data_IF_024101217707
#
_entry.id   IF_024101217707
#
_cell.length_a   1.000
_cell.length_b   1.000
_cell.length_c   1.000
_cell.angle_alpha   90.00
_cell.angle_beta   90.00
_cell.angle_gamma   90.00
#
_symmetry.space_group_name_H-M   'P 1'
#
loop_
_entity.id
_entity.type
_entity.pdbx_description
1 polymer ?
#
# COMPACT_ATOMS: atom_id res chain seq x y z
N UNK A 1 -23.72 64.22 6.36
CA UNK A 1 -25.00 64.02 6.55
C UNK A 1 -25.78 64.85 5.06
N UNK A 2 -26.34 64.17 4.34
CA UNK A 2 -27.04 64.43 3.12
C UNK A 2 -26.25 64.33 2.36
N UNK A 3 -26.61 64.96 0.78
CA UNK A 3 -27.66 64.21 -0.03
C UNK A 3 -27.13 64.16 -1.18
N UNK A 4 -28.54 63.45 -2.21
CA UNK A 4 -28.74 63.81 -3.63
C UNK A 4 -27.31 62.80 -4.54
N UNK A 5 -28.52 61.78 -5.35
CA UNK A 5 -29.69 61.76 -5.93
C UNK A 5 -29.35 62.90 -7.71
N UNK A 6 -29.56 62.39 -8.51
CA UNK A 6 -30.89 60.88 -9.25
C UNK A 6 -29.94 61.07 -10.80
N UNK A 7 -29.69 59.57 -10.92
CA UNK A 7 -31.40 58.97 -11.74
C UNK A 7 -31.50 59.10 -13.18
N UNK A 8 -31.10 59.00 -14.40
CA UNK A 8 -31.88 58.23 -15.43
C UNK A 8 -31.01 57.29 -15.92
N UNK A 9 -31.77 55.70 -16.37
CA UNK A 9 -33.37 55.38 -17.13
C UNK A 9 -33.65 55.79 -18.86
N UNK A 10 -32.54 54.43 -19.67
CA UNK A 10 -32.74 54.15 -20.63
C UNK A 10 -33.81 52.84 -20.80
N UNK A 11 -34.95 52.97 -21.43
CA UNK A 11 -35.41 51.96 -21.79
C UNK A 11 -35.12 51.51 -22.94
N UNK A 12 -35.32 50.09 -23.74
CA UNK A 12 -35.34 49.15 -25.50
C UNK A 12 -35.32 48.13 -24.54
N UNK A 13 -36.51 47.26 -24.60
CA UNK A 13 -37.48 46.56 -25.57
C UNK A 13 -37.16 45.49 -26.28
N UNK A 14 -38.16 44.06 -26.32
CA UNK A 14 -37.82 43.01 -26.43
C UNK A 14 -38.01 42.46 -27.29
N UNK A 15 -37.15 40.83 -27.96
CA UNK A 15 -37.50 39.89 -28.48
C UNK A 15 -37.61 38.48 -28.10
N UNK A 16 -39.08 37.90 -28.18
CA UNK A 16 -39.25 36.72 -27.38
C UNK A 16 -39.03 35.69 -28.54
N UNK A 17 -38.29 34.71 -28.55
CA UNK A 17 -38.70 33.18 -29.27
C UNK A 17 -38.69 31.90 -28.52
N UNK A 18 -39.37 31.55 -28.56
CA UNK A 18 -39.94 30.46 -27.58
C UNK A 18 -40.25 29.49 -29.21
N UNK A 19 -40.15 28.26 -29.21
CA UNK A 19 -39.94 27.18 -30.05
C UNK A 19 -40.40 25.54 -29.29
N UNK A 20 -41.65 25.96 -28.66
CA UNK A 20 -41.89 24.18 -28.45
C UNK A 20 -42.09 23.06 -29.96
N UNK A 21 -42.00 22.32 -29.88
CA UNK A 21 -42.34 21.24 -31.03
C UNK A 21 -42.37 19.82 -29.87
N UNK A 22 -43.27 19.07 -29.62
CA UNK A 22 -43.14 17.63 -29.35
C UNK A 22 -44.12 17.21 -30.09
N UNK A 23 -43.78 15.72 -30.49
CA UNK A 23 -44.55 14.73 -30.91
C UNK A 23 -43.22 13.65 -31.10
N UNK A 24 -43.83 12.41 -30.68
CA UNK A 24 -44.38 11.48 -30.45
C UNK A 24 -43.43 10.29 -31.83
N UNK A 25 -42.61 9.40 -31.70
CA UNK A 25 -43.40 7.72 -32.14
C UNK A 25 -42.45 6.81 -31.62
N UNK A 26 -43.02 5.38 -30.96
CA UNK A 26 -42.77 4.26 -30.76
C UNK A 26 -41.20 3.67 -31.13
N UNK A 27 -41.25 2.88 -29.28
CA UNK A 27 -40.86 1.78 -29.39
C UNK A 27 -40.04 0.31 -30.68
N UNK A 28 -39.16 0.19 -29.72
CA UNK A 28 -39.26 -1.30 -29.92
C UNK A 28 -37.86 -2.03 -29.01
N UNK A 29 -38.26 -2.24 -27.80
CA UNK A 29 -37.62 -3.92 -27.53
C UNK A 29 -36.87 -4.43 -28.42
N UNK A 30 -35.37 -4.96 -27.96
CA UNK A 30 -34.94 -6.50 -28.18
C UNK A 30 -34.14 -6.36 -27.06
N UNK A 31 -34.51 -7.56 -26.10
CA UNK A 31 -33.53 -8.51 -25.30
C UNK A 31 -32.44 -9.15 -26.09
N UNK A 32 -31.40 -9.58 -25.77
CA UNK A 32 -30.73 -10.96 -26.26
C UNK A 32 -29.98 -11.38 -24.76
N UNK A 33 -30.42 -13.03 -24.90
CA UNK A 33 -30.41 -14.11 -24.00
C UNK A 33 -29.05 -14.64 -24.57
N UNK A 34 -28.48 -15.36 -23.88
CA UNK A 34 -27.04 -15.91 -24.01
C UNK A 34 -27.60 -17.78 -24.83
N UNK A 35 -27.29 -18.26 -25.35
CA UNK A 35 -26.78 -19.51 -26.25
C UNK A 35 -25.97 -20.00 -27.06
N UNK A 36 -25.07 -21.28 -26.04
CA UNK A 36 -23.98 -22.17 -26.71
C UNK A 36 -24.48 -22.36 -28.01
N UNK A 37 -23.51 -22.62 -29.28
CA UNK A 37 -23.66 -23.39 -30.03
C UNK A 37 -22.58 -24.06 -30.48
N UNK A 38 -21.42 -25.20 -30.58
CA UNK A 38 -20.55 -25.92 -30.93
C UNK A 38 -21.28 -27.07 -32.25
N UNK A 39 -20.46 -27.26 -33.36
CA UNK A 39 -20.37 -28.53 -34.03
C UNK A 39 -19.88 -27.95 -35.52
N UNK A 40 -19.01 -28.46 -36.00
CA UNK A 40 -19.02 -29.06 -37.70
C UNK A 40 -19.42 -28.58 -38.94
N UNK A 41 -18.35 -28.64 -39.36
CA UNK A 41 -18.15 -28.48 -41.10
C UNK A 41 -17.36 -29.32 -41.65
N UNK A 42 -17.19 -30.51 -42.28
CA UNK A 42 -16.31 -31.21 -42.31
C UNK A 42 -16.20 -31.95 -44.09
N UNK A 43 -15.56 -31.59 -44.80
CA UNK A 43 -15.15 -32.26 -46.39
C UNK A 43 -14.66 -30.88 -47.46
N UNK A 44 -13.95 -31.31 -48.68
CA UNK A 44 -13.29 -32.62 -49.15
C UNK A 44 -12.30 -31.98 -49.86
N UNK A 45 -10.79 -32.54 -49.78
CA UNK A 45 -10.35 -33.84 -50.46
C UNK A 45 -10.13 -33.30 -51.77
N UNK A 46 -8.67 -33.58 -52.30
CA UNK A 46 -7.28 -33.80 -53.17
C UNK A 46 -7.66 -33.60 -54.34
N UNK A 47 -6.34 -32.96 -54.93
CA UNK A 47 -5.64 -33.86 -56.02
C UNK A 47 -4.31 -33.42 -56.66
N UNK A 48 -3.22 -34.83 -56.25
CA UNK A 48 -2.13 -34.98 -57.35
C UNK A 48 -1.03 -33.43 -57.20
N UNK A 49 0.29 -33.50 -57.22
CA UNK A 49 1.55 -34.69 -56.80
C UNK A 49 2.11 -34.83 -58.17
N UNK A 50 3.64 -34.50 -57.43
CA UNK A 50 4.70 -33.86 -58.87
C UNK A 50 6.02 -33.65 -57.90
N UNK A 51 7.07 -34.68 -57.87
CA UNK A 51 8.24 -34.59 -57.38
C UNK A 51 9.33 -35.13 -58.54
N UNK A 52 10.70 -35.03 -58.25
CA UNK A 52 11.71 -35.70 -57.21
C UNK A 52 12.72 -35.18 -56.85
N UNK A 53 12.83 -36.12 -55.48
CA UNK A 53 14.44 -36.13 -54.70
C UNK A 53 15.37 -35.48 -55.11
N UNK A 54 16.31 -35.61 -53.57
CA UNK A 54 17.14 -37.06 -53.38
C UNK A 54 17.49 -36.88 -51.76
N UNK A 55 17.56 -37.72 -50.64
CA UNK A 55 18.33 -38.44 -49.90
C UNK A 55 19.31 -37.60 -49.18
N UNK A 56 19.17 -37.56 -47.86
CA UNK A 56 19.77 -38.65 -46.72
C UNK A 56 19.33 -37.94 -45.05
N UNK A 57 19.13 -38.83 -44.02
CA UNK A 57 18.59 -40.12 -43.81
C UNK A 57 19.07 -39.79 -41.83
N UNK A 58 18.17 -40.96 -41.49
CA UNK A 58 18.19 -40.87 -40.11
C UNK A 58 17.80 -42.29 -39.22
N UNK A 59 18.64 -42.51 -38.39
CA UNK A 59 18.14 -44.19 -37.47
C UNK A 59 17.42 -43.61 -35.94
N UNK A 60 16.02 -44.51 -36.20
CA UNK A 60 15.26 -44.60 -35.06
C UNK A 60 15.51 -45.47 -33.96
N UNK A 61 15.48 -45.29 -32.99
CA UNK A 61 15.56 -46.56 -31.42
C UNK A 61 14.67 -46.15 -30.49
N UNK A 62 13.57 -47.16 -30.29
CA UNK A 62 12.63 -47.32 -29.19
C UNK A 62 13.44 -48.19 -27.87
N UNK A 63 12.80 -47.41 -26.95
CA UNK A 63 13.56 -47.93 -25.76
C UNK A 63 11.90 -47.91 -24.75
N UNK A 64 11.75 -49.18 -23.43
CA UNK A 64 10.98 -48.83 -22.54
C UNK A 64 11.80 -49.35 -21.30
N UNK A 65 11.68 -48.86 -20.21
CA UNK A 65 11.38 -49.23 -18.61
C UNK A 65 10.79 -48.61 -17.82
N UNK A 66 9.90 -49.61 -17.29
CA UNK A 66 9.52 -50.45 -16.70
C UNK A 66 9.87 -49.25 -14.95
N UNK A 67 8.88 -49.30 -14.23
CA UNK A 67 8.42 -48.75 -12.59
C UNK A 67 8.97 -50.20 -11.80
N UNK A 68 9.16 -49.90 -10.77
CA UNK A 68 9.74 -51.29 -10.42
C UNK A 68 9.70 -50.63 -8.21
N UNK A 69 9.12 -51.44 -7.67
CA UNK A 69 8.45 -51.02 -6.21
C UNK A 69 9.56 -52.02 -5.43
N UNK A 70 10.57 -51.39 -4.41
CA UNK A 70 10.98 -52.07 -3.18
C UNK A 70 10.70 -52.15 -2.17
N UNK A 71 9.85 -52.42 -1.24
CA UNK A 71 9.64 -52.65 0.05
C UNK A 71 10.70 -53.95 1.14
N UNK A 72 11.63 -53.59 1.54
CA UNK A 72 12.35 -54.40 2.76
C UNK A 72 12.25 -53.78 3.95
N UNK A 73 11.56 -54.73 4.90
CA UNK A 73 11.39 -54.66 6.33
C UNK A 73 12.93 -55.15 6.59
N UNK A 74 13.92 -54.88 7.83
CA UNK A 74 14.83 -55.02 8.99
C UNK A 74 14.60 -55.10 10.18
N UNK A 75 13.90 -55.60 11.72
CA UNK A 75 13.96 -55.33 12.31
C UNK A 75 15.36 -55.52 13.39
N UNK A 76 16.25 -54.74 14.16
CA UNK A 76 16.98 -55.25 15.29
C UNK A 76 15.90 -54.41 16.36
N UNK A 77 16.28 -55.24 17.48
CA UNK A 77 15.94 -54.86 19.09
C UNK A 77 17.30 -54.65 19.59
N UNK A 78 17.57 -52.87 20.14
CA UNK A 78 18.65 -53.32 20.82
C UNK A 78 17.33 -52.19 22.39
N UNK A 79 18.52 -52.97 23.23
CA UNK A 79 17.51 -52.63 25.00
C UNK A 79 18.57 -52.17 25.85
N UNK A 80 18.61 -50.94 25.73
CA UNK A 80 18.75 -50.39 27.58
C UNK A 80 18.06 -48.51 27.66
N UNK A 81 18.02 -48.02 28.83
CA UNK A 81 17.11 -48.30 29.77
C UNK A 81 16.57 -47.31 30.25
N UNK A 82 15.27 -47.34 30.87
CA UNK A 82 14.78 -46.24 31.69
C UNK A 82 15.74 -45.56 32.48
N UNK A 83 15.84 -44.36 32.18
CA UNK A 83 16.55 -43.26 33.70
C UNK A 83 15.23 -42.70 33.65
N UNK A 84 14.16 -42.69 34.38
CA UNK A 84 13.49 -41.35 35.33
C UNK A 84 14.30 -40.59 35.97
N UNK A 85 14.05 -38.99 35.79
CA UNK A 85 14.31 -38.67 36.97
C UNK A 85 12.61 -37.87 37.56
N UNK A 86 12.88 -37.78 38.70
CA UNK A 86 11.71 -37.29 40.15
C UNK A 86 10.85 -36.56 39.10
N UNK A 87 9.48 -36.69 40.14
CA UNK A 87 8.59 -35.67 40.34
C UNK A 87 9.12 -34.59 41.15
N UNK A 88 9.46 -34.02 40.70
CA UNK A 88 9.97 -32.30 41.61
C UNK A 88 8.42 -31.49 41.28
N UNK A 89 7.54 -31.37 41.88
CA UNK A 89 6.67 -30.07 41.39
C UNK A 89 6.95 -29.00 41.35
N UNK A 90 6.82 -28.39 40.07
CA UNK A 90 6.05 -26.67 40.50
C UNK A 90 4.92 -26.26 39.65
N UNK A 91 3.95 -25.55 40.05
CA UNK A 91 3.07 -24.99 39.91
C UNK A 91 2.82 -24.10 38.39
N UNK A 92 3.91 -24.35 37.41
CA UNK A 92 3.71 -23.33 36.88
C UNK A 92 3.07 -23.72 35.42
N UNK A 93 1.82 -22.66 35.46
CA UNK A 93 0.91 -22.62 33.85
C UNK A 93 1.70 -22.44 32.75
N UNK A 94 1.41 -23.47 32.64
CA UNK A 94 2.01 -23.84 30.70
C UNK A 94 1.81 -23.27 29.76
N UNK A 95 1.66 -21.88 29.69
CA UNK A 95 1.62 -21.24 28.55
C UNK A 95 1.49 -21.65 26.84
N UNK A 96 0.40 -22.46 27.05
CA UNK A 96 0.67 -23.46 25.61
C UNK A 96 1.10 -22.43 24.41
N UNK A 97 1.75 -23.20 24.03
CA UNK A 97 3.40 -22.47 23.34
C UNK A 97 2.40 -22.31 21.85
N UNK A 98 2.13 -21.03 21.02
CA UNK A 98 0.89 -21.00 20.18
C UNK A 98 2.13 -21.54 19.20
N UNK A 99 1.08 -22.64 18.54
CA UNK A 99 1.96 -23.56 17.06
C UNK A 99 2.25 -22.42 15.85
N UNK A 100 3.05 -22.47 15.00
CA UNK A 100 3.56 -21.74 13.95
C UNK A 100 2.34 -21.72 13.18
N UNK A 101 1.80 -21.09 12.27
CA UNK A 101 0.39 -21.38 11.37
C UNK A 101 0.84 -19.79 10.10
N UNK A 102 0.31 -20.53 9.03
CA UNK A 102 0.52 -19.77 8.08
C UNK A 102 -0.66 -18.67 7.88
N UNK A 103 -1.11 -17.62 7.30
CA UNK A 103 -1.91 -16.54 6.84
C UNK A 103 -1.76 -16.21 5.59
N UNK A 104 -3.18 -16.09 5.10
CA UNK A 104 -3.11 -15.18 3.78
C UNK A 104 -4.11 -14.19 4.29
N UNK A 105 -4.03 -13.11 3.28
CA UNK A 105 -4.61 -11.79 3.30
C UNK A 105 -5.42 -11.87 2.11
N UNK A 106 -6.52 -11.20 1.58
CA UNK A 106 -6.72 -10.82 0.11
C UNK A 106 -5.96 -9.27 -0.24
N UNK A 107 -5.54 -8.20 0.58
CA UNK A 107 -4.91 -7.23 0.64
C UNK A 107 -3.67 -7.06 0.04
N UNK A 108 -2.92 -8.28 0.88
CA UNK A 108 -1.91 -8.65 0.29
C UNK A 108 -0.96 -9.89 -0.49
N UNK A 109 -2.33 -10.50 -0.53
CA UNK A 109 -2.38 -12.04 -1.53
C UNK A 109 -1.20 -12.91 -1.23
N UNK A 110 -0.54 -12.49 -0.50
CA UNK A 110 0.63 -13.62 0.26
C UNK A 110 0.93 -14.42 1.69
N UNK A 111 1.00 -15.53 1.49
CA UNK A 111 1.40 -16.32 2.99
C UNK A 111 2.16 -15.44 3.27
N UNK A 112 2.07 -15.20 4.92
CA UNK A 112 3.17 -14.75 6.16
C UNK A 112 3.09 -15.99 6.88
N UNK A 113 4.68 -16.44 7.33
CA UNK A 113 4.32 -17.22 8.48
C UNK A 113 4.62 -16.76 10.26
N UNK A 114 3.48 -17.52 10.87
CA UNK A 114 3.76 -16.78 12.06
C UNK A 114 4.25 -17.76 12.97
N UNK A 115 5.18 -17.45 13.48
CA UNK A 115 6.11 -18.33 14.73
C UNK A 115 6.86 -17.56 15.90
N UNK A 116 5.83 -17.34 17.22
CA UNK A 116 5.63 -16.93 18.17
C UNK A 116 7.11 -17.63 19.13
N UNK A 117 7.66 -18.77 18.72
CA UNK A 117 8.92 -19.17 19.23
C UNK A 117 10.19 -18.51 18.83
N UNK A 118 10.34 -17.66 18.01
CA UNK A 118 11.28 -16.83 17.11
C UNK A 118 11.66 -15.62 18.10
N UNK A 119 10.30 -15.41 19.05
CA UNK A 119 10.51 -14.10 19.99
C UNK A 119 11.05 -14.82 20.99
N UNK A 120 11.38 -15.52 21.38
CA UNK A 120 12.50 -16.09 22.65
C UNK A 120 13.78 -15.55 22.23
N UNK A 121 13.75 -15.38 20.79
CA UNK A 121 15.64 -14.84 20.81
C UNK A 121 16.01 -13.17 21.27
N UNK A 122 16.81 -12.86 21.78
CA UNK A 122 16.84 -11.84 22.29
C UNK A 122 17.17 -11.02 22.00
N UNK A 123 17.71 -10.82 20.21
CA UNK A 123 17.47 -9.72 19.59
C UNK A 123 16.23 -9.04 19.06
N UNK A 124 15.09 -10.12 19.14
CA UNK A 124 14.06 -10.04 17.78
C UNK A 124 13.16 -8.69 18.40
N UNK A 125 12.86 -7.76 19.56
CA UNK A 125 11.87 -7.23 19.53
C UNK A 125 11.84 -5.69 20.49
N UNK A 126 13.38 -5.20 20.61
CA UNK A 126 13.20 -4.13 20.99
C UNK A 126 13.91 -3.22 20.03
N UNK A 127 14.33 -1.70 20.06
CA UNK A 127 14.43 -1.05 19.04
C UNK A 127 15.77 -0.86 19.22
N UNK A 128 16.50 -1.80 17.61
CA UNK A 128 18.06 -2.02 18.04
C UNK A 128 18.95 -0.95 17.26
N UNK A 129 18.04 0.47 16.72
CA UNK A 129 18.42 1.28 16.07
C UNK A 129 19.45 1.81 17.10
N UNK A 130 21.53 2.19 17.14
CA UNK A 130 21.76 2.94 18.09
C UNK A 130 21.49 4.41 17.99
N UNK A 131 20.81 4.60 19.13
CA UNK A 131 21.16 6.73 18.76
C UNK A 131 22.06 6.80 17.87
N UNK A 132 22.49 7.60 17.14
CA UNK A 132 23.36 8.40 16.85
C UNK A 132 24.37 9.18 17.87
N UNK A 133 25.69 8.88 17.81
CA UNK A 133 26.62 8.83 18.77
C UNK A 133 26.64 10.96 18.60
N UNK A 134 26.22 11.22 17.32
CA UNK A 134 26.15 12.30 17.24
C UNK A 134 25.58 13.05 17.28
N UNK A 135 25.18 14.42 18.19
CA UNK A 135 23.86 15.01 18.32
C UNK A 135 22.99 15.51 17.01
N UNK A 136 21.63 15.54 16.96
CA UNK A 136 20.87 15.46 15.79
C UNK A 136 21.24 17.11 15.83
N UNK A 137 21.48 17.48 14.37
CA UNK A 137 22.27 19.30 13.81
C UNK A 137 20.96 19.99 14.69
N UNK A 138 20.85 20.88 14.67
CA UNK A 138 19.76 21.78 15.65
C UNK A 138 19.40 22.83 14.40
N UNK A 139 19.79 22.68 12.91
CA UNK A 139 19.07 23.07 12.15
C UNK A 139 19.63 22.22 10.46
N UNK A 140 18.62 22.69 9.29
CA UNK A 140 18.87 21.73 7.93
C UNK A 140 18.28 22.70 7.23
N UNK A 141 18.62 22.61 5.60
CA UNK A 141 18.07 23.30 4.94
C UNK A 141 16.21 22.93 4.79
N UNK A 142 15.68 22.55 5.50
CA UNK A 142 14.19 22.33 5.81
C UNK A 142 13.61 22.72 6.91
N UNK A 143 14.57 23.92 7.81
CA UNK A 143 14.29 24.19 8.41
C UNK A 143 13.75 26.26 7.75
N UNK A 144 12.60 26.42 8.68
CA UNK A 144 11.90 28.20 8.10
C UNK A 144 13.57 29.04 8.00
N UNK A 145 13.00 29.94 7.47
CA UNK A 145 14.24 30.95 7.00
C UNK A 145 15.81 30.51 6.32
N UNK A 146 15.77 28.94 5.74
CA UNK A 146 16.61 28.37 4.98
C UNK A 146 16.00 27.77 3.64
N UNK A 147 14.84 27.98 3.26
CA UNK A 147 14.22 27.85 1.66
C UNK A 147 15.30 28.01 0.68
N UNK A 148 16.29 28.88 0.31
CA UNK A 148 17.03 28.62 -0.71
C UNK A 148 18.14 27.54 -0.83
N UNK A 149 18.40 26.91 0.39
CA UNK A 149 19.01 25.83 0.37
C UNK A 149 18.27 24.19 -0.02
N UNK A 150 16.74 24.90 -0.50
CA UNK A 150 15.62 23.64 -0.96
C UNK A 150 15.93 23.21 -2.53
N UNK A 151 15.40 22.44 -2.93
CA UNK A 151 15.33 22.06 -4.35
C UNK A 151 13.68 23.39 -4.16
N UNK A 152 13.22 23.29 -5.85
CA UNK A 152 12.30 24.26 -6.12
C UNK A 152 10.99 23.94 -5.21
N UNK A 153 10.30 24.63 -4.83
CA UNK A 153 8.78 24.61 -4.23
C UNK A 153 7.84 24.57 -5.03
N UNK A 154 7.28 23.78 -5.04
CA UNK A 154 5.74 23.45 -5.38
C UNK A 154 4.47 24.16 -4.61
N UNK A 155 4.45 24.17 -3.73
CA UNK A 155 3.47 25.44 -2.36
C UNK A 155 4.08 24.74 -1.38
N UNK A 156 3.46 25.63 0.01
CA UNK A 156 3.45 25.61 1.44
C UNK A 156 1.68 26.21 1.39
N UNK A 157 1.65 26.09 3.14
CA UNK A 157 0.70 26.02 3.88
C UNK A 157 1.08 26.78 4.71
N UNK A 158 0.36 28.35 5.04
CA UNK A 158 -1.02 28.98 4.47
C UNK A 158 -0.45 29.12 3.23
N UNK A 159 -0.97 29.16 1.85
CA UNK A 159 -0.11 30.06 0.76
C UNK A 159 0.57 31.00 0.58
N UNK A 160 1.40 30.88 0.13
CA UNK A 160 2.80 32.01 0.28
C UNK A 160 2.82 32.80 1.13
N UNK A 161 2.67 32.37 2.79
CA UNK A 161 2.88 32.81 3.74
C UNK A 161 4.43 32.67 4.05
N UNK A 162 5.35 33.60 4.22
CA UNK A 162 6.69 33.26 5.31
C UNK A 162 6.70 32.69 6.36
N UNK A 163 5.71 32.43 6.90
CA UNK A 163 5.51 31.58 8.27
C UNK A 163 4.64 30.28 8.08
N UNK A 164 5.08 29.59 7.46
CA UNK A 164 4.82 28.62 6.72
C UNK A 164 4.69 27.52 8.00
N UNK A 165 3.60 26.44 7.90
CA UNK A 165 3.77 25.34 8.43
C UNK A 165 4.14 24.07 7.92
N UNK A 166 3.31 24.07 6.48
CA UNK A 166 4.86 22.97 5.62
C UNK A 166 4.66 23.25 4.36
N UNK A 167 5.92 22.72 3.95
CA UNK A 167 6.09 22.66 2.24
C UNK A 167 6.06 21.50 1.38
N UNK A 168 5.59 21.68 0.03
CA UNK A 168 5.85 20.16 -0.92
C UNK A 168 6.86 21.19 -1.53
N UNK A 169 7.69 20.53 -1.58
CA UNK A 169 9.13 20.80 -2.55
C UNK A 169 9.41 19.77 -3.76
N UNK A 170 10.27 19.79 -4.65
CA UNK A 170 10.73 18.69 -5.15
C UNK A 170 11.90 18.45 -4.53
N UNK A 171 11.97 16.85 -4.41
CA UNK A 171 13.12 16.31 -4.03
C UNK A 171 14.40 16.70 -5.01
N UNK A 172 15.71 17.06 -4.32
CA UNK A 172 16.88 17.07 -4.69
C UNK A 172 17.77 16.87 -5.45
N UNK A 173 17.44 15.08 -5.11
CA UNK A 173 18.01 13.63 -5.07
C UNK A 173 16.95 12.90 -6.16
N UNK A 174 15.91 13.01 -7.22
CA UNK A 174 14.86 12.14 -7.17
C UNK A 174 15.35 11.59 -7.95
N UNK A 175 14.65 9.89 -7.35
CA UNK A 175 14.94 8.71 -8.17
C UNK A 175 14.28 8.40 -9.64
N UNK A 176 12.98 9.57 -10.27
CA UNK A 176 12.87 9.55 -11.53
C UNK A 176 12.61 11.07 -11.70
N UNK A 177 12.91 11.17 -13.24
CA UNK A 177 12.90 12.40 -13.74
C UNK A 177 11.65 13.00 -14.55
N UNK A 178 11.28 14.14 -13.96
CA UNK A 178 9.91 14.66 -14.62
C UNK A 178 10.01 15.05 -15.95
N UNK A 179 11.89 15.48 -16.20
CA UNK A 179 12.05 16.31 -17.95
C UNK A 179 11.86 14.96 -18.79
N UNK A 180 11.79 13.80 -18.21
CA UNK A 180 11.21 12.63 -19.24
C UNK A 180 10.05 12.32 -20.01
N UNK A 181 8.77 13.37 -19.73
CA UNK A 181 8.04 12.95 -20.25
C UNK A 181 7.39 12.60 -21.49
N UNK A 182 8.16 13.50 -22.11
CA UNK A 182 7.66 13.12 -23.64
C UNK A 182 8.92 11.82 -24.02
N UNK A 183 9.79 11.67 -23.72
CA UNK A 183 10.79 10.32 -24.00
C UNK A 183 10.21 9.08 -24.58
N UNK A 184 9.56 8.59 -26.04
CA UNK A 184 9.56 7.09 -26.46
C UNK A 184 10.67 6.10 -26.17
N UNK A 185 11.56 5.99 -25.48
CA UNK A 185 12.24 4.93 -24.96
C UNK A 185 12.28 3.70 -24.64
N UNK A 186 11.40 2.99 -25.76
CA UNK A 186 10.67 1.68 -25.67
C UNK A 186 11.93 1.44 -27.22
N UNK A 187 13.29 1.14 -26.39
CA UNK A 187 13.68 -0.02 -26.15
C UNK A 187 13.55 -1.46 -26.70
N UNK A 188 12.68 -1.86 -27.48
CA UNK A 188 12.10 -3.49 -27.79
C UNK A 188 13.24 -4.24 -28.35
N UNK A 189 13.79 -5.44 -28.05
CA UNK A 189 13.86 -6.36 -28.13
C UNK A 189 13.07 -7.69 -27.43
N UNK A 190 12.84 -8.81 -27.72
CA UNK A 190 11.77 -9.59 -28.05
C UNK A 190 11.80 -9.97 -26.76
N UNK A 191 12.79 -10.41 -25.66
CA UNK A 191 13.24 -10.68 -24.36
C UNK A 191 13.53 -9.59 -23.23
N UNK A 192 13.48 -8.36 -23.40
CA UNK A 192 14.53 -7.03 -22.97
C UNK A 192 13.72 -5.86 -23.75
N UNK A 193 12.78 -5.64 -22.01
CA UNK A 193 12.30 -4.21 -22.63
C UNK A 193 12.95 -3.00 -21.39
N UNK A 194 12.76 -2.03 -22.02
CA UNK A 194 13.17 -0.61 -21.03
C UNK A 194 12.67 0.29 -21.41
N UNK A 195 11.96 1.29 -20.13
CA UNK A 195 11.23 2.71 -20.74
C UNK A 195 12.07 3.72 -19.71
N UNK A 196 11.78 4.83 -20.34
CA UNK A 196 12.40 6.21 -19.61
C UNK A 196 11.74 5.87 -18.08
N UNK A 197 13.06 6.50 -17.14
CA UNK A 197 12.94 6.64 -15.94
C UNK A 197 11.91 7.92 -15.26
N UNK A 198 10.62 8.24 -16.29
CA UNK A 198 10.23 9.22 -15.68
C UNK A 198 9.26 9.35 -14.67
N UNK A 199 9.02 10.58 -14.18
CA UNK A 199 7.98 10.52 -13.13
C UNK A 199 8.58 11.55 -11.87
N UNK A 200 7.59 11.81 -10.88
CA UNK A 200 7.84 12.86 -9.74
C UNK A 200 8.33 12.58 -8.70
N UNK A 201 9.71 13.12 -8.08
CA UNK A 201 9.99 12.89 -6.32
C UNK A 201 9.76 13.73 -5.79
N UNK A 202 9.17 13.90 -4.72
CA UNK A 202 8.79 15.34 -4.25
C UNK A 202 8.59 15.14 -2.45
N UNK A 203 9.26 16.25 -2.00
CA UNK A 203 9.60 15.49 -0.58
C UNK A 203 8.15 16.76 0.35
N UNK A 204 7.97 16.22 1.32
CA UNK A 204 6.89 16.99 2.20
C UNK A 204 7.43 17.29 3.31
N UNK A 205 7.90 18.69 3.88
CA UNK A 205 8.48 19.09 5.23
C UNK A 205 7.01 19.79 6.01
N UNK A 206 7.48 18.60 7.17
CA UNK A 206 5.84 18.30 7.98
C UNK A 206 5.97 19.75 9.12
N UNK A 207 6.82 20.08 9.13
CA UNK A 207 6.95 21.16 10.07
C UNK A 207 8.14 22.52 10.06
N UNK A 208 8.16 23.52 10.25
CA UNK A 208 9.07 24.78 10.37
C UNK A 208 10.10 24.46 11.53
N UNK A 209 10.03 23.70 12.32
CA UNK A 209 10.87 23.18 13.58
C UNK A 209 11.56 22.24 13.25
N UNK A 210 13.06 22.57 13.35
CA UNK A 210 13.53 21.06 13.21
C UNK A 210 13.47 19.58 14.17
N UNK A 211 12.97 20.15 15.30
CA UNK A 211 13.37 19.27 16.57
C UNK A 211 11.44 18.45 16.30
N UNK A 212 10.65 18.60 15.72
CA UNK A 212 8.98 18.29 15.97
C UNK A 212 8.51 17.57 14.97
N UNK A 213 8.24 15.96 15.43
CA UNK A 213 7.96 15.20 14.76
C UNK A 213 6.64 14.92 14.41
N UNK A 214 6.15 14.22 13.49
CA UNK A 214 4.62 14.32 12.91
C UNK A 214 4.04 13.87 14.28
N UNK A 215 4.37 12.86 14.86
CA UNK A 215 3.72 12.27 16.26
C UNK A 215 3.11 13.30 17.26
N UNK A 216 4.05 14.79 16.82
CA UNK A 216 4.30 15.64 18.26
C UNK A 216 3.32 16.98 17.54
N UNK A 217 2.82 17.06 16.66
CA UNK A 217 1.53 17.92 15.83
C UNK A 217 0.86 17.44 15.97
N UNK A 218 -0.10 18.51 16.50
CA UNK A 218 -1.71 18.55 16.88
C UNK A 218 -2.51 17.77 15.99
N UNK A 219 -3.55 17.18 15.83
CA UNK A 219 -4.46 16.23 14.86
C UNK A 219 -5.04 17.31 13.89
N UNK A 220 -5.00 18.85 14.08
CA UNK A 220 -4.87 19.73 12.81
C UNK A 220 -3.90 19.84 11.80
N UNK A 221 -2.72 19.89 12.36
CA UNK A 221 -1.26 19.57 11.65
C UNK A 221 -1.34 18.70 11.21
N UNK A 222 -1.80 17.12 11.23
CA UNK A 222 -1.78 16.15 11.02
C UNK A 222 -2.15 16.36 9.38
N UNK A 223 -3.68 16.86 10.02
CA UNK A 223 -4.82 16.93 8.84
C UNK A 223 -4.58 17.61 7.39
N UNK A 224 -3.36 19.34 7.78
CA UNK A 224 -2.78 19.62 6.63
C UNK A 224 -2.23 19.35 6.05
N UNK A 225 -1.38 18.29 6.91
CA UNK A 225 -0.06 17.47 6.09
C UNK A 225 -1.04 16.41 4.89
N UNK A 226 -1.98 15.80 5.67
CA UNK A 226 -2.69 14.53 4.67
C UNK A 226 -3.51 15.75 3.70
N UNK A 227 -3.92 16.83 3.29
CA UNK A 227 -4.81 17.99 2.85
C UNK A 227 -3.44 17.76 1.56
N UNK A 228 -2.20 18.37 2.41
CA UNK A 228 -1.02 18.47 0.83
C UNK A 228 -1.18 17.50 0.53
N UNK A 229 -0.78 16.21 0.66
CA UNK A 229 -0.78 14.81 0.20
C UNK A 229 -1.94 14.95 -1.01
N UNK A 230 -3.26 15.03 -0.47
CA UNK A 230 -4.57 15.08 -1.39
C UNK A 230 -3.84 16.35 -2.58
N UNK A 231 -3.79 17.44 -2.21
CA UNK A 231 -3.81 18.71 -3.32
C UNK A 231 -2.76 18.02 -4.20
N UNK A 232 -1.32 17.65 -3.54
CA UNK A 232 -0.12 17.10 -4.87
C UNK A 232 -0.36 16.17 -5.23
N UNK A 233 -1.32 14.76 -5.43
CA UNK A 233 -2.11 13.71 -5.61
C UNK A 233 -2.84 14.77 -7.33
N UNK A 234 -3.43 15.29 -6.20
CA UNK A 234 -4.66 16.06 -7.65
C UNK A 234 -4.27 16.79 -8.45
N UNK A 235 -3.18 17.28 -8.40
CA UNK A 235 -1.73 17.96 -9.40
C UNK A 235 -1.06 16.88 -10.45
N UNK A 236 -0.98 15.86 -9.54
CA UNK A 236 0.09 14.82 -10.27
C UNK A 236 -0.69 13.91 -11.60
N UNK A 237 -1.91 14.03 -11.11
CA UNK A 237 -3.15 13.31 -11.74
C UNK A 237 -3.46 13.82 -13.51
N UNK A 238 -2.97 15.14 -13.62
CA UNK A 238 -3.00 15.94 -14.83
C UNK A 238 -2.02 14.90 -15.62
N UNK A 239 -1.00 14.38 -15.25
CA UNK A 239 0.00 13.49 -16.31
C UNK A 239 -0.74 12.57 -16.86
N UNK A 240 -1.17 12.06 -17.70
CA UNK A 240 -1.41 10.46 -18.13
C UNK A 240 -0.54 9.68 -18.13
N UNK A 241 0.52 10.32 -18.55
CA UNK A 241 1.74 9.29 -17.98
C UNK A 241 2.22 8.64 -16.64
N UNK A 242 1.52 8.79 -16.18
CA UNK A 242 1.29 8.36 -14.71
C UNK A 242 0.05 7.03 -14.32
N UNK A 243 0.34 5.85 -13.67
CA UNK A 243 -0.30 5.23 -13.37
C UNK A 243 -0.75 4.80 -11.65
N UNK A 244 0.38 5.32 -11.21
CA UNK A 244 0.41 5.14 -9.63
C UNK A 244 1.00 6.08 -8.90
N UNK A 245 0.53 6.63 -7.32
CA UNK A 245 1.63 7.16 -6.53
C UNK A 245 1.93 7.01 -5.37
N UNK A 246 2.92 6.38 -4.78
CA UNK A 246 3.13 6.13 -3.23
C UNK A 246 3.27 7.60 -2.57
N UNK A 247 2.57 7.61 -1.52
CA UNK A 247 2.59 8.24 -0.60
C UNK A 247 3.27 7.83 0.44
N UNK A 248 4.60 7.98 1.32
CA UNK A 248 5.20 7.13 2.37
C UNK A 248 6.15 8.35 3.77
N UNK A 249 6.79 7.67 4.84
CA UNK A 249 7.31 8.29 5.33
C UNK A 249 8.33 7.33 5.96
N UNK A 250 9.69 8.07 6.00
CA UNK A 250 10.64 7.67 6.49
C UNK A 250 10.70 7.95 7.91
N UNK A 251 10.87 7.40 9.29
CA UNK A 251 11.81 7.97 10.54
C UNK A 251 12.29 7.38 10.62
N UNK A 252 13.97 7.66 11.33
CA UNK A 252 14.78 6.96 11.73
C UNK A 252 15.60 6.60 10.87
N UNK A 253 17.11 6.60 10.90
CA UNK A 253 18.05 6.21 9.99
C UNK A 253 17.59 4.86 9.16
N UNK A 254 17.88 4.13 10.46
CA UNK A 254 17.68 2.43 9.89
C UNK A 254 15.92 2.26 8.81
N UNK A 255 15.04 3.06 9.16
CA UNK A 255 14.08 3.31 8.28
C UNK A 255 14.30 3.83 7.13
N UNK A 256 15.58 4.36 6.52
CA UNK A 256 15.54 5.12 5.63
C UNK A 256 15.72 6.72 5.69
N UNK A 257 15.41 7.06 6.81
CA UNK A 257 15.59 8.54 6.49
C UNK A 257 16.75 9.15 6.74
N UNK A 258 17.27 10.37 5.58
CA UNK A 258 18.02 10.30 5.55
C UNK A 258 18.51 12.14 6.23
N UNK A 259 16.95 12.79 6.29
CA UNK A 259 17.18 14.15 6.79
C UNK A 259 16.67 13.79 8.40
N UNK A 260 17.25 14.51 9.79
CA UNK A 260 16.42 14.62 10.91
C UNK A 260 15.07 14.76 10.77
N UNK A 261 14.82 16.11 10.29
CA UNK A 261 13.58 17.49 10.03
C UNK A 261 12.26 16.43 9.64
N UNK A 262 11.58 16.48 10.01
CA UNK A 262 10.12 15.27 10.04
C UNK A 262 9.97 16.19 8.70
N UNK A 263 10.02 15.13 7.82
CA UNK A 263 9.49 14.81 6.18
C UNK A 263 9.01 13.42 5.84
N UNK A 264 8.33 13.51 4.53
CA UNK A 264 7.62 12.80 3.94
C UNK A 264 7.89 12.45 2.34
N UNK A 265 7.47 11.95 2.01
CA UNK A 265 7.94 11.40 0.33
C UNK A 265 6.85 11.32 -0.72
N UNK A 266 6.85 12.20 -2.09
CA UNK A 266 5.83 11.30 -2.77
C UNK A 266 6.41 10.72 -4.23
N UNK A 267 5.89 10.28 -4.70
CA UNK A 267 6.76 8.70 -6.10
C UNK A 267 5.53 8.69 -6.51
N UNK A 268 5.95 9.66 -7.81
CA UNK A 268 4.94 9.03 -8.96
C UNK A 268 5.43 8.12 -10.12
N UNK A 269 4.63 7.09 -10.28
CA UNK A 269 4.85 6.04 -11.33
C UNK A 269 4.63 6.20 -12.65
N UNK A 270 4.87 5.72 -13.49
CA UNK A 270 4.78 5.39 -14.72
C UNK A 270 4.11 3.95 -15.29
N UNK A 271 4.62 3.13 -14.04
CA UNK A 271 3.46 1.55 -13.91
C UNK A 271 2.82 1.93 -12.87
N UNK A 272 1.83 0.46 -12.47
CA UNK A 272 1.42 -0.16 -11.10
C UNK A 272 2.64 -0.52 -10.78
N UNK A 273 2.70 -0.43 -9.22
CA UNK A 273 3.64 -1.11 -8.35
C UNK A 273 3.57 -2.85 -8.03
N UNK A 274 4.36 -4.18 -8.10
CA UNK A 274 3.89 -5.33 -8.15
C UNK A 274 2.75 -5.42 -6.64
N UNK A 275 2.77 -4.65 -5.06
CA UNK A 275 1.88 -4.62 -4.38
C UNK A 275 0.74 -4.14 -4.70
N UNK A 276 0.24 -3.13 -5.70
CA UNK A 276 -0.89 -2.46 -6.33
C UNK A 276 -1.82 -4.00 -6.89
N UNK A 277 -0.60 -4.74 -7.76
CA UNK A 277 -1.43 -5.39 -8.58
C UNK A 277 -1.96 -6.64 -7.74
N UNK A 278 -1.57 -6.96 -7.22
CA UNK A 278 -1.53 -8.35 -6.11
C UNK A 278 -2.38 -7.91 -5.37
N UNK A 279 -2.82 -6.90 -5.20
CA UNK A 279 -3.79 -6.61 -3.86
C UNK A 279 -4.94 -6.26 -5.29
N UNK A 280 -5.06 -5.33 -5.99
CA UNK A 280 -6.26 -5.88 -7.18
C UNK A 280 -6.47 -7.02 -7.28
N UNK A 281 -5.52 -8.42 -7.91
CA UNK A 281 -6.09 -9.42 -8.05
C UNK A 281 -6.71 -10.07 -6.43
N UNK A 282 -6.34 -10.07 -5.57
CA UNK A 282 -6.83 -10.93 -4.65
C UNK A 282 -7.76 -10.37 -3.82
N UNK A 283 -7.83 -8.48 -3.83
CA UNK A 283 -9.16 -8.27 -3.36
C UNK A 283 -10.62 -8.13 -4.87
N UNK A 284 -10.63 -8.29 -5.59
CA UNK A 284 -11.16 -8.95 -6.61
C UNK A 284 -11.38 -10.71 -6.60
N UNK A 285 -10.69 -11.53 -6.31
CA UNK A 285 -10.77 -12.80 -6.00
C UNK A 285 -12.16 -12.87 -4.75
N UNK A 286 -11.37 -12.04 -3.57
CA UNK A 286 -12.40 -12.36 -2.45
C UNK A 286 -13.97 -11.54 -2.59
N UNK A 287 -13.93 -10.45 -3.53
CA UNK A 287 -15.08 -9.71 -3.88
C UNK A 287 -15.94 -10.89 -5.07
N UNK A 288 -15.33 -11.38 -5.55
CA UNK A 288 -15.92 -12.67 -6.40
C UNK A 288 -16.76 -13.46 -5.74
N UNK A 289 -16.06 -14.17 -4.75
CA UNK A 289 -16.02 -15.19 -3.87
C UNK A 289 -17.48 -14.62 -2.96
N UNK A 290 -17.32 -13.25 -2.27
CA UNK A 290 -18.39 -12.99 -1.16
C UNK A 290 -18.87 -11.97 -1.82
N UNK A 291 -19.68 -11.21 -2.95
CA UNK A 291 -19.92 -10.13 -2.79
C UNK A 291 -19.49 -8.84 -2.17
N UNK A 292 -18.54 -8.99 -1.69
CA UNK A 292 -18.28 -8.05 -0.93
C UNK A 292 -16.48 -6.94 -0.22
N UNK A 293 -16.34 -6.27 -0.47
CA UNK A 293 -15.24 -5.52 -0.15
C UNK A 293 -14.42 -6.11 1.21
N UNK A 294 -13.53 -6.37 1.09
CA UNK A 294 -12.76 -7.18 2.45
C UNK A 294 -12.19 -6.25 3.36
N UNK A 295 -12.06 -5.08 3.18
CA UNK A 295 -11.48 -3.73 4.22
C UNK A 295 -13.21 -3.41 4.82
N UNK A 296 -14.48 -3.37 4.42
CA UNK A 296 -15.37 -2.73 4.63
C UNK A 296 -15.67 -3.89 5.49
N UNK A 297 -15.25 -5.23 5.84
CA UNK A 297 -15.24 -6.13 6.64
C UNK A 297 -14.08 -6.40 7.96
N UNK A 298 -13.22 -5.04 7.66
CA UNK A 298 -12.01 -4.57 8.16
C UNK A 298 -12.15 -5.14 10.04
N UNK A 299 -13.34 -4.68 10.85
CA UNK A 299 -13.53 -5.10 12.11
C UNK A 299 -14.12 -6.82 12.54
N UNK A 300 -14.19 -7.19 11.49
CA UNK A 300 -14.66 -8.89 11.74
C UNK A 300 -13.25 -9.64 10.85
N UNK A 301 -12.78 -9.27 10.39
CA UNK A 301 -11.59 -9.81 9.59
C UNK A 301 -10.38 -9.68 10.17
N UNK A 302 -10.25 -8.24 11.04
CA UNK A 302 -8.77 -7.58 11.68
C UNK A 302 -8.76 -7.47 12.88
N UNK A 303 -7.89 -7.50 13.50
CA UNK A 303 -8.26 -7.13 15.32
C UNK A 303 -7.86 -5.40 15.52
N UNK A 304 -9.10 -5.05 15.86
CA UNK A 304 -9.55 -3.80 15.72
C UNK A 304 -8.58 -3.23 17.44
N UNK A 305 -7.76 -1.80 17.08
CA UNK A 305 -6.90 -1.42 17.74
C UNK A 305 -7.36 -0.31 18.46
N UNK A 306 -8.00 0.83 17.78
CA UNK A 306 -8.78 1.84 18.48
C UNK A 306 -9.94 2.11 17.10
N UNK A 307 -10.70 3.07 17.28
CA UNK A 307 -11.62 3.77 16.17
C UNK A 307 -11.95 4.82 16.78
N UNK A 308 -11.98 5.66 15.52
CA UNK A 308 -11.96 7.09 15.18
C UNK A 308 -13.25 7.28 14.67
N UNK A 309 -14.28 9.03 14.34
CA UNK A 309 -15.37 9.05 13.84
C UNK A 309 -15.84 8.58 12.16
N UNK A 310 -14.17 7.89 11.54
CA UNK A 310 -14.78 7.82 10.14
C UNK A 310 -13.26 6.55 9.70
N UNK A 311 -12.92 6.49 11.12
CA UNK A 311 -11.24 5.50 10.49
C UNK A 311 -11.97 4.15 11.82
N UNK A 312 -10.82 3.21 11.29
CA UNK A 312 -10.16 2.26 12.33
C UNK A 312 -8.94 1.91 12.11
N UNK A 313 -8.54 1.59 13.65
CA UNK A 313 -6.88 0.62 13.26
C UNK A 313 -7.35 -0.56 13.99
N UNK A 314 -5.86 -0.76 12.89
CA UNK A 314 -6.20 -3.02 13.21
C UNK A 314 -5.06 -3.13 13.23
N UNK A 315 -4.64 -4.55 13.65
CA UNK A 315 -3.57 -5.38 13.43
C UNK A 315 -4.01 -6.55 12.36
N UNK A 316 -3.53 -6.22 11.17
CA UNK A 316 -3.83 -7.19 10.01
C UNK A 316 -3.73 -8.86 10.58
N UNK A 317 -4.98 -9.27 10.02
CA UNK A 317 -4.59 -10.45 9.80
C UNK A 317 -3.86 -11.77 9.45
N UNK A 318 -3.18 -11.04 8.48
CA UNK A 318 -1.86 -11.67 7.97
C UNK A 318 -0.61 -10.60 8.15
N UNK A 319 -0.78 -9.78 8.84
CA UNK A 319 0.44 -9.01 9.41
C UNK A 319 1.71 -9.42 8.78
N UNK A 320 2.20 -8.51 8.18
CA UNK A 320 3.48 -8.88 7.54
C UNK A 320 4.66 -8.73 8.42
N UNK A 321 4.14 -7.71 9.37
CA UNK A 321 5.55 -7.18 10.06
C UNK A 321 5.10 -7.41 11.61
N UNK A 322 6.19 -7.41 12.81
CA UNK A 322 5.58 -7.70 13.97
C UNK A 322 5.12 -6.40 14.26
N UNK A 323 3.94 -5.74 15.15
CA UNK A 323 3.65 -4.97 15.34
C UNK A 323 3.45 -4.00 13.84
N UNK A 324 2.66 -4.48 12.90
CA UNK A 324 2.02 -3.94 11.83
C UNK A 324 0.74 -3.29 12.37
N UNK A 325 0.56 -2.22 11.65
CA UNK A 325 -0.50 -1.33 12.21
C UNK A 325 -1.76 -1.02 10.78
N UNK A 326 -2.64 -1.09 10.26
CA UNK A 326 -3.45 -0.57 9.05
C UNK A 326 -4.79 0.25 9.95
N UNK A 327 -5.13 1.41 9.60
CA UNK A 327 -5.68 2.88 9.30
C UNK A 327 -6.77 2.76 8.20
N UNK A 328 -7.77 2.25 8.36
CA UNK A 328 -8.61 1.75 7.56
C UNK A 328 -9.79 2.58 7.40
N UNK A 329 -10.66 3.17 6.47
CA UNK A 329 -11.61 4.03 6.47
C UNK A 329 -12.88 3.28 6.59
N UNK A 330 -13.84 3.53 7.58
CA UNK A 330 -14.92 3.16 7.66
C UNK A 330 -16.06 2.86 6.02
N UNK A 331 -15.88 4.00 5.62
CA UNK A 331 -16.83 4.28 4.24
C UNK A 331 -16.12 3.21 3.46
N UNK A 332 -16.63 3.06 2.78
CA UNK A 332 -15.82 2.57 1.34
C UNK A 332 -15.49 3.38 0.57
N UNK A 333 -13.74 3.45 0.07
CA UNK A 333 -13.09 4.56 -0.41
C UNK A 333 -11.99 4.12 -1.24
N UNK A 334 -12.23 4.86 -2.52
CA UNK A 334 -11.10 3.52 -3.51
C UNK A 334 -10.21 4.42 -3.50
N UNK A 335 -9.94 5.37 -3.26
CA UNK A 335 -8.94 6.73 -3.58
C UNK A 335 -8.86 7.64 -2.32
N UNK A 336 -7.49 7.58 -1.96
CA UNK A 336 -7.27 8.52 -0.93
C UNK A 336 -7.30 9.92 -1.20
N UNK A 337 -7.24 10.27 -2.18
CA UNK A 337 -7.28 11.88 -2.46
C UNK A 337 -9.01 12.63 -2.32
N UNK A 338 -9.89 11.66 -2.32
CA UNK A 338 -11.05 11.54 -1.55
C UNK A 338 -11.12 12.07 -0.53
N UNK A 339 -10.42 12.10 0.60
CA UNK A 339 -10.15 12.93 1.70
C UNK A 339 -10.74 14.30 2.18
N UNK A 340 -11.91 14.58 2.76
CA UNK A 340 -12.13 16.28 3.27
C UNK A 340 -11.58 16.09 4.46
N UNK A 341 -11.89 17.23 4.29
CA UNK A 341 -10.75 18.25 6.01
C UNK A 341 -11.49 17.81 7.18
N UNK A 342 -12.84 17.61 7.12
CA UNK A 342 -13.39 16.62 8.80
C UNK A 342 -12.23 15.46 8.37
N UNK A 343 -12.51 14.28 7.33
CA UNK A 343 -12.12 13.15 7.91
C UNK A 343 -10.31 13.07 8.06
N UNK A 344 -9.93 14.34 7.40
CA UNK A 344 -8.33 14.48 7.18
C UNK A 344 -7.69 14.82 9.17
N UNK A 345 -8.51 15.78 9.67
CA UNK A 345 -8.65 16.10 11.07
C UNK A 345 -8.81 14.82 11.97
N UNK A 346 -9.89 13.95 11.44
CA UNK A 346 -10.57 12.96 12.26
C UNK A 346 -8.87 11.83 12.14
N UNK A 347 -8.61 11.47 10.68
CA UNK A 347 -7.41 10.51 10.34
C UNK A 347 -6.00 10.74 11.07
N UNK A 348 -6.19 12.49 10.79
CA UNK A 348 -4.56 12.92 12.16
C UNK A 348 -4.50 12.73 13.18
N UNK A 349 -5.60 12.80 13.69
CA UNK A 349 -6.21 12.53 15.54
C UNK A 349 -6.11 10.80 15.63
N UNK A 350 -6.34 9.43 14.57
CA UNK A 350 -5.86 8.18 15.00
C UNK A 350 -4.71 8.17 14.45
N UNK A 351 -3.95 8.69 13.07
CA UNK A 351 -2.65 8.15 13.21
C UNK A 351 -1.74 8.75 14.32
N UNK A 352 -1.85 10.38 14.84
CA UNK A 352 -0.94 10.40 16.19
C UNK A 352 -1.50 9.61 17.22
N UNK A 353 -2.78 9.12 17.47
CA UNK A 353 -2.36 7.76 18.62
C UNK A 353 -1.92 6.85 18.59
N UNK A 354 -2.10 6.33 17.06
CA UNK A 354 -1.35 5.25 16.93
C UNK A 354 0.38 5.32 16.51
N UNK A 355 0.96 6.20 16.08
CA UNK A 355 2.21 6.96 16.49
C UNK A 355 3.16 6.70 18.11
N UNK A 356 2.21 7.64 18.56
CA UNK A 356 2.77 7.58 20.05
C UNK A 356 2.11 6.34 21.14
N UNK A 357 1.74 5.56 20.45
CA UNK A 357 1.30 4.68 21.03
C UNK A 357 2.20 3.07 20.97
N UNK A 358 2.48 3.72 19.50
CA UNK A 358 3.77 2.52 18.81
C UNK A 358 5.03 2.84 19.09
N UNK A 359 5.36 4.35 19.94
CA UNK A 359 6.55 5.17 20.46
C UNK A 359 7.03 4.85 21.31
N UNK A 360 5.36 4.55 22.20
CA UNK A 360 5.72 4.23 23.96
C UNK A 360 5.73 2.88 24.43
N UNK A 361 5.04 1.96 23.62
CA UNK A 361 5.38 0.37 23.79
C UNK A 361 6.54 -0.16 23.11
N UNK A 362 7.06 0.50 22.19
CA UNK A 362 8.39 -0.65 21.80
C UNK A 362 9.60 0.50 21.44
N UNK A 363 9.79 1.56 22.60
CA UNK A 363 11.03 2.32 22.98
C UNK A 363 11.49 3.22 21.96
N UNK A 364 10.40 3.76 21.06
CA UNK A 364 10.77 4.97 19.80
C UNK A 364 11.08 4.50 19.01
N UNK A 365 10.78 3.14 18.33
CA UNK A 365 11.46 2.27 17.13
C UNK A 365 11.36 3.55 15.69
N UNK A 366 12.50 3.53 15.00
CA UNK A 366 12.32 3.72 13.49
C UNK A 366 11.20 2.87 12.99
N UNK A 367 10.73 3.58 12.19
CA UNK A 367 9.39 3.41 11.41
C UNK A 367 9.22 3.99 9.80
N UNK A 368 8.35 2.81 9.16
CA UNK A 368 7.42 3.61 7.39
C UNK A 368 6.06 3.73 7.96
N UNK A 369 5.62 4.57 7.48
CA UNK A 369 4.14 4.51 6.88
C UNK A 369 3.85 4.51 5.22
N UNK A 370 2.70 4.14 4.84
CA UNK A 370 2.39 3.86 3.30
C UNK A 370 0.90 3.75 3.06
N UNK A 371 0.31 4.90 2.61
CA UNK A 371 -0.87 5.22 2.07
C UNK A 371 -0.69 4.35 0.77
N UNK A 372 -1.55 3.09 0.94
CA UNK A 372 -1.93 2.33 -0.15
C UNK A 372 -3.08 2.45 -0.49
N UNK A 373 -3.39 2.98 -1.66
CA UNK A 373 -4.34 3.80 -2.78
C UNK A 373 -4.75 2.90 -3.92
N UNK A 374 -6.09 3.08 -4.90
CA UNK A 374 -6.21 2.96 -6.25
C UNK A 374 -5.49 3.33 -6.78
N UNK A 375 -4.92 2.62 -7.85
CA UNK A 375 -4.04 3.09 -9.37
C UNK A 375 -5.32 4.67 -9.84
N UNK A 376 -4.32 5.26 -10.83
CA UNK A 376 -5.12 6.58 -10.79
C UNK A 376 -5.80 6.10 -12.55
N UNK A 377 -5.94 5.35 -12.82
CA UNK A 377 -6.86 4.86 -14.11
C UNK A 377 -7.20 2.90 -13.75
N UNK A 378 -7.76 3.38 -12.78
CA UNK A 378 -8.90 2.27 -12.30
C UNK A 378 -10.03 2.10 -12.80
N UNK A 379 -10.38 0.85 -13.19
CA UNK A 379 -11.33 0.96 -14.29
C UNK A 379 -12.80 0.48 -13.00
N UNK A 380 -13.90 1.27 -13.23
CA UNK A 380 -15.42 1.23 -13.14
C UNK A 380 -15.86 -0.44 -12.49
N UNK A 381 -15.18 -1.14 -13.05
CA UNK A 381 -15.50 -2.71 -12.47
C UNK A 381 -14.77 -2.95 -11.34
N UNK A 382 -13.46 -2.01 -10.74
CA UNK A 382 -12.53 -2.37 -9.78
C UNK A 382 -13.18 -1.69 -8.65
N UNK A 383 -13.76 -0.72 -8.94
CA UNK A 383 -14.00 0.45 -7.77
C UNK A 383 -14.81 -0.30 -6.89
N UNK A 384 -15.70 -1.37 -6.46
CA UNK A 384 -16.42 -2.00 -5.80
C UNK A 384 -16.20 -2.23 -4.69
N UNK A 385 -13.94 -2.93 -5.06
CA UNK A 385 -13.59 -3.76 -3.96
C UNK A 385 -12.00 -3.17 -3.74
N UNK A 386 -11.92 -2.40 -4.55
CA UNK A 386 -10.98 -1.26 -4.67
C UNK A 386 -11.22 -0.43 -3.08
N UNK A 387 -10.42 -0.51 -2.20
CA UNK A 387 -10.40 0.05 -0.89
C UNK A 387 -8.83 0.74 -0.44
N UNK A 388 -8.54 2.05 0.07
CA UNK A 388 -7.14 2.86 0.77
C UNK A 388 -7.47 2.26 1.70
N UNK A 389 -6.15 2.24 2.41
CA UNK A 389 -5.69 2.22 3.85
C UNK A 389 -4.38 2.64 4.20
N UNK A 390 -4.04 3.42 5.13
CA UNK A 390 -2.31 3.29 5.72
C UNK A 390 -2.21 2.49 6.12
N UNK A 391 -0.48 1.90 6.11
CA UNK A 391 0.14 0.85 6.71
C UNK A 391 1.02 1.95 7.61
N UNK A 392 1.22 0.99 8.67
CA UNK A 392 2.43 1.31 9.35
C UNK A 392 3.19 0.48 9.65
N UNK A 393 4.77 0.18 9.94
CA UNK A 393 5.45 -0.56 9.99
C UNK A 393 6.51 -0.25 11.33
N UNK A 394 6.46 -0.45 12.38
CA UNK A 394 7.61 -0.19 13.16
C UNK A 394 9.09 -1.27 12.74
N UNK A 395 10.19 -0.40 13.35
CA UNK A 395 11.14 -1.76 12.39
C UNK A 395 11.70 -1.84 13.35
N UNK A 396 11.41 -3.33 13.80
CA UNK A 396 11.68 -4.58 14.97
C UNK A 396 12.57 -5.36 14.63
N UNK A 397 12.59 -5.94 13.51
CA UNK A 397 13.81 -7.07 12.71
C UNK A 397 13.49 -6.72 11.38
N UNK A 398 15.40 -7.21 10.78
CA UNK A 398 15.63 -6.76 8.99
C UNK A 398 15.23 -8.34 9.00
N UNK A 399 15.05 -8.42 7.61
CA UNK A 399 15.04 -9.57 6.86
C UNK A 399 16.37 -10.57 6.46
N UNK A 400 16.20 -11.84 6.35
CA UNK A 400 16.87 -12.93 5.96
C UNK A 400 17.02 -13.03 4.51
N UNK A 401 17.65 -14.53 4.06
CA UNK A 401 17.87 -14.74 2.73
C UNK A 401 16.76 -15.99 2.21
N UNK A 402 16.29 -15.92 3.76
CA UNK A 402 14.47 -17.24 3.49
C UNK A 402 13.62 -15.88 2.83
N UNK A 403 13.25 -14.63 3.55
CA UNK A 403 12.15 -13.44 3.19
C UNK A 403 13.06 -13.17 1.36
N UNK A 404 14.53 -12.58 1.81
CA UNK A 404 14.49 -12.12 0.29
C UNK A 404 14.61 -13.27 -1.15
N UNK A 405 14.74 -14.40 -0.71
CA UNK A 405 14.48 -15.63 -1.53
C UNK A 405 13.12 -16.22 -2.44
N UNK A 406 12.15 -15.91 -0.69
CA UNK A 406 10.84 -16.27 -1.64
C UNK A 406 9.13 -15.40 -1.77
N UNK A 407 9.60 -14.08 -1.17
CA UNK A 407 8.84 -12.91 -0.81
C UNK A 407 7.95 -13.34 0.37
N UNK A 408 8.09 -14.51 1.02
CA UNK A 408 7.04 -14.78 2.59
C UNK A 408 7.86 -14.25 3.63
N UNK A 409 7.17 -13.49 4.62
CA UNK A 409 8.02 -13.18 5.59
C UNK A 409 7.65 -14.30 6.79
N UNK A 410 8.14 -13.80 8.31
CA UNK A 410 7.93 -15.05 9.01
C UNK A 410 8.01 -13.35 10.31
N UNK A 411 6.30 -13.22 10.49
CA UNK A 411 5.83 -12.51 11.65
C UNK A 411 6.45 -13.44 13.26
N UNK A 412 7.16 -12.86 14.55
CA UNK A 412 7.61 -13.45 15.10
C UNK A 412 6.07 -13.17 16.35
N UNK A 413 5.03 -12.47 16.32
CA UNK A 413 4.18 -11.90 16.98
C UNK A 413 2.55 -12.18 15.96
N UNK A 414 1.77 -12.45 16.51
CA UNK A 414 0.20 -12.96 16.44
C UNK A 414 -0.55 -11.69 16.52
N UNK A 415 -1.46 -10.87 15.14
CA UNK A 415 -1.98 -9.53 15.65
C UNK A 415 -3.20 -9.31 16.72
N UNK A 416 -3.66 -10.77 17.06
CA UNK A 416 -4.65 -11.11 18.10
C UNK A 416 -3.32 -10.32 19.33
N UNK A 417 -2.13 -10.94 19.70
CA UNK A 417 -1.39 -10.12 20.67
C UNK A 417 -0.93 -8.25 20.24
N UNK A 418 -0.64 -8.00 19.28
CA UNK A 418 -0.46 -6.64 18.97
C UNK A 418 -1.85 -5.88 19.20
N UNK A 419 -2.70 -6.49 19.21
CA UNK A 419 -4.64 -6.00 19.42
C UNK A 419 -4.50 -5.63 20.68
N UNK A 420 -4.33 -6.45 21.14
CA UNK A 420 -4.43 -6.63 22.97
C UNK A 420 -3.32 -5.55 23.63
N UNK A 421 -2.03 -5.92 22.83
CA UNK A 421 -1.04 -4.85 23.80
C UNK A 421 -1.40 -3.00 23.58
N UNK A 422 -1.84 -3.38 22.20
CA UNK A 422 -1.75 -1.79 21.73
C UNK A 422 -2.93 -1.17 22.35
N UNK A 423 -4.35 -1.94 22.49
CA UNK A 423 -5.37 -1.29 23.34
C UNK A 423 -4.85 -1.34 25.16
N UNK A 424 -4.53 -1.81 25.27
CA UNK A 424 -4.00 -1.34 26.89
C UNK A 424 -2.66 -0.25 26.97
N UNK A 425 -2.22 0.41 25.53
CA UNK A 425 -1.26 1.12 26.02
C UNK A 425 -2.19 2.42 26.42
N UNK A 426 -1.56 2.74 27.51
CA UNK A 426 -2.34 4.09 28.21
C UNK A 426 -1.43 5.26 27.57
N UNK A 427 -1.78 6.61 27.12
CA UNK A 427 -1.16 7.94 26.68
C UNK A 427 -1.27 8.56 28.29
N UNK A 428 -0.30 9.44 28.23
CA UNK A 428 -0.29 10.48 29.34
C UNK A 428 -0.66 11.52 29.00
#
# INVERSE_FOLDING_TARGET
>A
TLSNQSRETIKITSTIKSSTLAQEYQDHHYCYTMANTSKEFTKQVDLIDQTPSIQTSAPTVTKSHKCRSYRSQQKRKMTSPSRTPNRGGDGGELVEAQSPELRKDPVTNRWVIFSPARAKRPTDFKSKSPQSPNPKPSSCPFCIGREHECAPEIFRVPDRDPNWKLRVIENLYPALSRNLATQSTQRETASVRTIAGFGFHDVVIESPVHSIELSDLDPVGIGDVLIAYKKRIQQITQHDSINYIQVFKNHGASAGASMSHSHSQIMALPVVPPTVSSRLDGTKEYFDETGKCCLCEAKSKHFVIDESSHFVSVAPFAATYPFEVWIVPKDHSSHFHHLDDIKAVDFGGILKLMLQKIAKQLNDPPYNYMIHTSPLKVEEVQLPYTHWFLQIVPQLSGVGGFEIGTGCYINPVFPEDVAKVLREVTLA
#
